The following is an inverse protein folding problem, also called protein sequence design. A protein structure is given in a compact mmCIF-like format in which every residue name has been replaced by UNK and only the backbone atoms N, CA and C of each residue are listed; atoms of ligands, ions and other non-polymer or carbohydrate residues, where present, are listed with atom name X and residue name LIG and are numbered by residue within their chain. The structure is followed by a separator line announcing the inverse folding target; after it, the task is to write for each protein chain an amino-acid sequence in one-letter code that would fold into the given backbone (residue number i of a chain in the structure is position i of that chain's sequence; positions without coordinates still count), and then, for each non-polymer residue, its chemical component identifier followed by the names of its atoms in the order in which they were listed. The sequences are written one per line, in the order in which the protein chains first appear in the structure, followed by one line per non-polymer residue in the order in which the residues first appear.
data_IF_960074493852
#
_entry.id   IF_960074493852
#
_cell.length_a   1.000
_cell.length_b   1.000
_cell.length_c   1.000
_cell.angle_alpha   90.00
_cell.angle_beta   90.00
_cell.angle_gamma   90.00
#
_symmetry.space_group_name_H-M   'P 1'
#
loop_
_entity.id
_entity.type
_entity.pdbx_description
1 polymer ?
#
# COMPACT_ATOMS: atom_id res chain seq x y z
N UNK A 1 -8.17 10.06 19.36
CA UNK A 1 -6.50 9.19 18.87
C UNK A 1 -6.57 9.20 17.48
N UNK A 2 -5.45 9.68 16.82
CA UNK A 2 -5.36 9.68 15.58
C UNK A 2 -4.66 8.59 15.70
N UNK A 3 -5.01 7.40 14.55
CA UNK A 3 -4.71 6.75 13.71
C UNK A 3 -4.00 6.60 12.99
N UNK A 4 -2.74 5.52 12.26
CA UNK A 4 -1.99 5.85 11.24
C UNK A 4 -2.65 4.93 10.06
N UNK A 5 -3.05 6.01 9.17
CA UNK A 5 -3.70 5.46 7.77
C UNK A 5 -2.89 4.74 7.04
N UNK A 6 -3.33 3.32 6.56
CA UNK A 6 -2.94 2.49 5.97
C UNK A 6 -3.63 1.95 4.61
N UNK A 7 -2.55 2.04 3.59
CA UNK A 7 -2.98 1.61 2.58
C UNK A 7 -2.12 0.30 1.86
N UNK A 8 -2.56 -0.71 1.09
CA UNK A 8 -1.64 -1.48 0.78
C UNK A 8 -2.01 -1.91 -0.76
N UNK A 9 -1.14 -2.19 -1.64
CA UNK A 9 -0.60 -1.98 -2.97
C UNK A 9 0.17 -3.71 -3.10
N UNK A 10 -1.04 -4.60 -3.81
CA UNK A 10 -0.45 -5.88 -4.06
C UNK A 10 -1.91 -6.39 -4.70
N UNK A 11 -0.86 -7.19 -5.99
CA UNK A 11 -2.11 -7.65 -6.47
C UNK A 11 -2.81 -8.94 -5.47
N UNK A 12 -1.87 -9.86 -5.10
CA UNK A 12 -1.73 -10.98 -4.83
C UNK A 12 -3.31 -11.09 -3.60
N UNK A 13 -4.51 -11.67 -3.77
CA UNK A 13 -5.45 -11.38 -3.19
C UNK A 13 -5.47 -12.10 -1.89
N UNK A 14 -4.92 -12.91 -1.63
CA UNK A 14 -4.35 -13.44 -0.17
C UNK A 14 -3.47 -13.31 0.64
N UNK A 15 -2.71 -12.38 0.03
CA UNK A 15 -1.79 -11.57 0.92
C UNK A 15 -2.43 -10.15 1.10
N UNK A 16 -3.21 -9.45 0.22
CA UNK A 16 -3.74 -8.48 0.88
C UNK A 16 -5.15 -8.86 1.96
N UNK A 17 -5.38 -10.16 1.63
CA UNK A 17 -6.32 -10.43 3.00
C UNK A 17 -5.57 -10.93 4.18
N UNK A 18 -4.48 -11.51 4.31
CA UNK A 18 -3.76 -11.94 5.28
C UNK A 18 -2.95 -10.60 5.92
N UNK A 19 -2.18 -9.54 4.74
CA UNK A 19 -1.96 -8.05 6.08
C UNK A 19 -3.29 -7.51 6.59
N UNK A 20 -4.11 -7.40 5.71
CA UNK A 20 -5.35 -6.90 6.51
C UNK A 20 -5.93 -7.26 7.41
N UNK A 21 -6.11 -8.58 7.52
CA UNK A 21 -6.32 -9.32 9.01
C UNK A 21 -5.67 -9.03 9.92
N UNK A 22 -4.05 -9.11 9.96
CA UNK A 22 -2.89 -8.55 10.67
C UNK A 22 -3.26 -7.27 10.98
N UNK A 23 -3.25 -6.40 10.12
CA UNK A 23 -3.02 -5.12 10.49
C UNK A 23 -4.52 -4.71 11.29
N UNK A 24 -5.60 -5.21 11.43
CA UNK A 24 -6.96 -5.09 12.09
C UNK A 24 -6.66 -5.40 13.39
N UNK A 25 -5.93 -6.00 13.67
CA UNK A 25 -5.35 -6.67 15.22
C UNK A 25 -4.75 -5.12 15.80
N UNK A 26 -4.24 -4.66 15.31
CA UNK A 26 -3.49 -3.62 15.98
C UNK A 26 -4.16 -2.09 15.67
N UNK A 27 -4.80 -1.78 16.93
CA UNK A 27 -5.43 -0.42 16.85
C UNK A 27 -4.88 1.26 16.59
N UNK A 28 -3.62 0.74 16.63
CA UNK A 28 -2.82 1.86 15.87
C UNK A 28 -2.65 2.57 14.17
N UNK A 29 -3.40 1.32 13.85
CA UNK A 29 -3.68 1.43 12.10
C UNK A 29 -4.69 0.93 11.63
N UNK A 30 -5.42 1.84 10.88
CA UNK A 30 -6.59 2.37 9.96
C UNK A 30 -6.50 1.99 8.65
N UNK A 31 -6.71 0.76 8.22
CA UNK A 31 -6.96 0.19 7.08
C UNK A 31 -8.00 1.00 5.96
N UNK A 32 -7.35 2.24 5.30
CA UNK A 32 -8.12 2.94 4.68
C UNK A 32 -8.42 2.32 3.14
N UNK A 33 -7.85 1.47 2.60
CA UNK A 33 -8.07 0.70 1.09
C UNK A 33 -6.64 -0.55 0.70
N UNK A 34 -7.40 -0.75 -0.14
CA UNK A 34 -6.47 -1.84 -0.85
C UNK A 34 -6.59 -1.42 -2.49
N UNK A 35 -5.26 -1.52 -3.56
CA UNK A 35 -5.42 -1.76 -4.77
C UNK A 35 -4.50 -3.03 -5.54
N UNK A 36 -4.98 -3.34 -6.29
CA UNK A 36 -4.35 -4.47 -6.89
C UNK A 36 -3.79 -4.23 -7.96
N UNK A 37 -3.33 -3.44 -8.25
CA UNK A 37 -1.87 -3.00 -9.57
C UNK A 37 -1.87 -1.58 -9.04
N UNK A 38 -0.33 -1.18 -10.26
CA UNK A 38 0.10 0.45 -9.99
C UNK A 38 -1.08 1.59 -10.35
N UNK A 39 -1.72 1.24 -11.27
CA UNK A 39 -2.66 2.12 -11.47
C UNK A 39 -4.01 2.38 -10.21
N UNK A 40 -4.49 1.54 -10.09
CA UNK A 40 -5.11 1.09 -8.64
C UNK A 40 -4.93 2.13 -7.61
N UNK A 41 -3.35 1.50 -7.58
CA UNK A 41 -2.55 1.90 -6.22
C UNK A 41 -2.42 3.88 -5.91
N UNK A 42 -1.82 3.98 -7.28
CA UNK A 42 -1.68 5.52 -7.57
C UNK A 42 -3.05 6.37 -7.30
N UNK A 43 -4.20 5.62 -7.59
CA UNK A 43 -5.14 6.70 -7.23
C UNK A 43 -6.14 6.36 -5.46
N UNK A 44 -5.35 5.05 -5.45
CA UNK A 44 -5.80 4.96 -3.58
C UNK A 44 -4.59 6.16 -3.30
N UNK A 45 -3.71 6.02 -3.00
CA UNK A 45 -2.66 6.37 -2.39
C UNK A 45 -2.94 8.45 -2.72
N UNK A 46 -3.35 8.59 -3.97
CA UNK A 46 -3.75 10.09 -4.01
C UNK A 46 -5.01 10.41 -2.93
N UNK A 47 -5.88 9.15 -3.36
CA UNK A 47 -6.85 9.70 -2.08
C UNK A 47 -7.04 9.68 -0.63
N UNK A 48 -6.08 8.62 -0.77
CA UNK A 48 -6.48 8.34 0.90
C UNK A 48 -5.17 9.30 1.25
N UNK A 49 -4.27 9.51 0.84
CA UNK A 49 -2.68 9.77 1.23
C UNK A 49 -2.57 9.37 3.02
N UNK A 50 -1.94 7.98 2.82
CA UNK A 50 -1.50 7.17 4.12
C UNK A 50 -0.25 7.63 4.20
N UNK A 51 -0.31 7.56 5.65
CA UNK A 51 0.90 7.66 6.29
C UNK A 51 1.60 6.58 6.43
N UNK A 52 1.41 5.03 5.80
CA UNK A 52 2.11 3.98 5.76
C UNK A 52 1.45 3.23 4.55
N UNK A 53 2.30 2.99 3.66
CA UNK A 53 2.21 2.59 2.45
C UNK A 53 2.92 1.11 2.74
N UNK A 54 2.28 -0.23 2.37
CA UNK A 54 2.33 -1.60 2.20
C UNK A 54 2.03 -1.86 0.20
N UNK A 55 3.63 -1.87 -0.01
CA UNK A 55 4.13 -1.90 -1.63
C UNK A 55 4.32 -2.99 -2.00
N UNK A 56 3.74 -3.81 -2.76
CA UNK A 56 4.21 -5.01 -3.55
C UNK A 56 5.75 -4.83 -4.62
N UNK A 57 6.77 -5.53 -4.23
CA UNK A 57 7.61 -5.69 -5.20
C UNK A 57 7.26 -5.71 -6.52
N UNK A 58 6.42 -6.48 -7.23
CA UNK A 58 6.10 -6.69 -8.32
C UNK A 58 4.63 -6.72 -8.77
N UNK A 59 3.96 -5.74 -9.96
CA UNK A 59 2.55 -6.05 -9.91
C UNK A 59 2.41 -6.57 -11.61
N UNK A 60 0.99 -7.32 -11.87
CA UNK A 60 1.40 -6.87 -13.56
C UNK A 60 1.92 -5.60 -14.57
N UNK A 61 0.88 -4.24 -13.85
CA UNK A 61 1.35 -3.30 -14.56
C UNK A 61 2.65 -2.46 -15.22
N UNK A 62 2.97 -2.65 -13.22
CA UNK A 62 4.58 -2.26 -13.34
C UNK A 62 4.78 -2.65 -11.67
N UNK A 63 6.46 -2.19 -11.19
CA UNK A 63 6.66 -2.69 -10.50
C UNK A 63 6.42 -1.74 -9.28
N UNK A 64 6.39 -1.89 -7.99
CA UNK A 64 6.78 -1.36 -7.16
C UNK A 64 7.45 0.36 -7.06
N UNK A 65 8.69 -0.07 -7.52
CA UNK A 65 9.67 0.96 -7.57
C UNK A 65 8.80 2.08 -8.28
N UNK A 66 8.85 1.42 -9.66
CA UNK A 66 7.87 1.99 -10.59
C UNK A 66 6.97 3.55 -10.44
N UNK A 67 5.90 2.26 -9.58
CA UNK A 67 5.11 3.29 -8.90
C UNK A 67 5.26 4.42 -8.07
N UNK A 68 6.25 3.86 -7.38
CA UNK A 68 7.29 4.99 -6.28
C UNK A 68 7.54 6.16 -6.89
N UNK A 69 8.17 6.31 -7.94
CA UNK A 69 8.42 7.26 -8.99
C UNK A 69 7.74 7.96 -9.63
N UNK A 70 6.71 7.41 -9.78
CA UNK A 70 5.65 8.04 -10.35
C UNK A 70 5.01 8.73 -9.68
N UNK A 71 4.58 8.65 -8.26
CA UNK A 71 3.80 9.39 -7.35
C UNK A 71 4.67 10.53 -7.02
N UNK A 72 5.92 10.05 -6.62
CA UNK A 72 6.93 11.40 -6.29
C UNK A 72 6.59 12.50 -6.01
N UNK A 73 6.40 12.94 -7.06
CA UNK A 73 6.03 14.21 -7.23
C UNK A 73 4.75 14.51 -6.81
N UNK A 74 3.97 13.89 -6.20
CA UNK A 74 2.65 14.21 -6.23
C UNK A 74 2.12 13.62 -4.35
N UNK A 75 3.35 13.44 -3.46
CA UNK A 75 3.24 13.22 -2.17
C UNK A 75 4.12 14.20 -1.58
N UNK A 76 2.67 15.04 -1.02
CA UNK A 76 3.34 16.03 -0.41
C UNK A 76 3.38 16.15 1.27
N UNK A 77 3.08 14.89 1.87
CA UNK A 77 3.15 14.47 3.07
C UNK A 77 3.87 13.48 3.75
N UNK A 78 4.13 13.32 4.60
CA UNK A 78 4.93 11.76 5.47
C UNK A 78 4.38 10.62 5.06
N UNK A 79 5.04 10.36 4.57
CA UNK A 79 4.65 8.86 3.64
C UNK A 79 5.78 7.92 4.15
N UNK A 80 5.47 6.16 5.20
CA UNK A 80 6.56 5.54 5.08
C UNK A 80 6.22 4.02 4.47
N UNK A 81 6.60 3.78 3.42
CA UNK A 81 6.69 2.64 2.41
C UNK A 81 7.60 1.51 2.79
N UNK A 82 6.43 0.07 2.82
CA UNK A 82 7.31 -0.99 3.59
C UNK A 82 7.26 -1.66 2.36
N UNK A 83 8.23 -2.14 2.10
CA UNK A 83 8.30 -2.98 0.53
C UNK A 83 8.15 -4.47 1.12
N UNK A 84 7.14 -5.26 0.20
CA UNK A 84 7.12 -6.91 0.69
C UNK A 84 7.20 -7.21 -0.41
N UNK A 85 7.15 -8.87 -0.37
CA UNK A 85 6.91 -9.66 -1.94
C UNK A 85 6.03 -10.72 -1.17
N UNK A 86 5.12 -10.94 -1.61
CA UNK A 86 4.33 -12.21 -0.84
C UNK A 86 4.68 -13.30 -1.60
N UNK A 87 6.02 -13.88 -2.09
CA UNK A 87 6.39 -14.36 -2.35
C UNK A 87 7.07 -15.92 -1.49
N UNK A 88 6.43 -16.59 -1.73
CA UNK A 88 6.92 -17.61 -1.02
C UNK A 88 7.45 -18.89 -1.71
N UNK A 89 8.14 -19.20 -2.09
CA UNK A 89 8.67 -19.77 -2.97
C UNK A 89 9.45 -21.01 -2.36
#
# INVERSE_FOLDING_TARGET
MDKYKVAIVDDDEVALENLSFELGKDARFSLKGTARNGKQGKKLIAKVQPDLLFLDVEMPDMTGMELLQEIRGSVSWNMRIVFYTAYDK
#
